data_IF_466740483183
#
_entry.id   IF_466740483183
#
_cell.length_a   1.000
_cell.length_b   1.000
_cell.length_c   1.000
_cell.angle_alpha   90.00
_cell.angle_beta   90.00
_cell.angle_gamma   90.00
#
_symmetry.space_group_name_H-M   'P 1'
#
loop_
_entity.id
_entity.type
_entity.pdbx_description
1 polymer ?
#
# COMPACT_ATOMS: atom_id res chain seq x y z
N UNK A 1 0.57 -17.62 0.86
CA UNK A 1 0.20 -16.66 1.04
C UNK A 1 1.09 -15.25 0.91
N UNK A 2 1.46 -14.67 0.93
CA UNK A 2 2.27 -13.79 0.48
C UNK A 2 2.20 -12.82 2.17
N UNK A 3 1.87 -13.23 2.91
CA UNK A 3 2.14 -12.31 4.18
C UNK A 3 3.06 -12.86 5.11
N UNK A 4 4.78 -12.02 5.56
CA UNK A 4 5.33 -13.08 6.16
C UNK A 4 5.15 -11.89 7.71
N UNK A 5 4.16 -10.95 7.92
CA UNK A 5 4.06 -10.80 9.43
C UNK A 5 3.00 -9.99 9.49
N UNK A 6 2.76 -8.96 10.40
CA UNK A 6 1.61 -8.41 9.97
C UNK A 6 1.68 -6.88 10.05
N UNK A 7 2.99 -6.65 9.23
CA UNK A 7 3.29 -5.15 8.73
C UNK A 7 2.59 -4.61 7.61
N UNK A 8 2.01 -3.57 7.63
CA UNK A 8 1.74 -3.20 6.30
C UNK A 8 2.34 -3.49 4.82
N UNK A 9 3.80 -3.73 4.76
CA UNK A 9 4.25 -3.73 3.83
C UNK A 9 4.97 -5.15 4.12
N UNK A 10 4.23 -6.16 4.85
CA UNK A 10 4.97 -7.27 4.60
C UNK A 10 3.98 -7.86 4.33
N UNK A 11 3.98 -8.04 2.91
CA UNK A 11 3.25 -8.79 1.95
C UNK A 11 3.63 -9.22 0.70
N UNK A 12 3.25 -10.11 0.23
CA UNK A 12 4.15 -9.55 -1.65
C UNK A 12 2.96 -8.96 -2.63
N UNK A 13 1.69 -9.05 -2.13
CA UNK A 13 0.75 -8.12 -2.71
C UNK A 13 1.32 -6.35 -2.58
N UNK A 14 1.67 -6.53 -1.82
CA UNK A 14 1.37 -4.92 -0.93
C UNK A 14 3.22 -4.71 -2.11
N UNK A 15 4.44 -5.39 -1.99
CA UNK A 15 5.21 -4.91 -2.76
C UNK A 15 5.38 -5.02 -4.12
N UNK A 16 4.25 -6.24 -4.79
CA UNK A 16 4.42 -6.23 -5.44
C UNK A 16 4.01 -4.96 -6.65
N UNK A 17 2.73 -4.39 -6.05
CA UNK A 17 2.16 -3.39 -6.86
C UNK A 17 2.81 -2.12 -6.53
N UNK A 18 3.42 -2.06 -5.16
CA UNK A 18 3.70 -0.38 -4.88
C UNK A 18 5.00 -0.46 -5.39
N UNK A 19 6.11 -1.68 -5.87
CA UNK A 19 7.29 -1.61 -6.48
C UNK A 19 6.63 -1.77 -8.35
N UNK A 20 5.57 -1.92 -8.69
CA UNK A 20 5.22 -1.84 -9.98
C UNK A 20 4.93 -0.16 -10.39
N UNK A 21 3.90 0.02 -9.33
CA UNK A 21 3.98 1.47 -9.15
C UNK A 21 4.62 2.71 -9.41
N UNK A 22 5.95 2.55 -8.86
CA UNK A 22 7.02 3.28 -8.79
C UNK A 22 7.65 3.35 -10.00
N UNK A 23 7.85 2.02 -10.06
CA UNK A 23 8.62 1.54 -11.70
C UNK A 23 7.50 2.40 -12.91
N UNK A 24 6.12 2.65 -12.62
CA UNK A 24 5.71 3.18 -13.84
C UNK A 24 5.85 4.32 -13.78
N UNK A 25 6.01 5.27 -12.36
CA UNK A 25 6.04 6.29 -12.19
C UNK A 25 7.69 7.00 -12.61
N UNK A 26 8.26 6.57 -12.78
CA UNK A 26 9.14 6.86 -13.17
C UNK A 26 9.92 6.62 -14.72
N UNK A 27 8.72 6.04 -15.31
CA UNK A 27 8.83 5.69 -16.82
C UNK A 27 8.00 7.19 -17.55
N UNK A 28 7.58 7.39 -16.38
CA UNK A 28 6.46 8.86 -16.96
C UNK A 28 5.15 8.96 -16.46
N UNK A 29 4.37 7.82 -16.35
CA UNK A 29 3.54 7.72 -16.27
C UNK A 29 2.76 8.35 -15.71
N UNK A 30 1.31 9.04 -15.77
CA UNK A 30 0.25 9.82 -14.82
C UNK A 30 0.04 8.98 -13.61
N UNK A 31 0.10 9.54 -12.43
CA UNK A 31 -0.31 8.54 -11.00
C UNK A 31 -1.60 8.28 -11.06
N UNK A 32 -2.87 8.88 -11.66
CA UNK A 32 -4.20 8.80 -11.78
C UNK A 32 -3.93 7.63 -12.62
N UNK A 33 -3.22 7.33 -13.72
CA UNK A 33 -3.56 6.10 -14.95
C UNK A 33 -2.73 5.09 -14.21
N UNK A 34 -1.50 5.36 -13.85
CA UNK A 34 -1.34 4.00 -12.95
C UNK A 34 -1.80 2.73 -12.07
N UNK A 35 -2.47 4.02 -10.84
CA UNK A 35 -3.61 3.59 -10.36
C UNK A 35 -4.52 3.06 -11.02
N UNK A 36 -5.47 3.19 -12.08
CA UNK A 36 -6.50 2.89 -12.13
C UNK A 36 -5.70 1.62 -13.35
N UNK A 37 -4.80 1.50 -13.98
CA UNK A 37 -4.28 0.33 -14.45
C UNK A 37 -4.16 -0.67 -13.82
N UNK A 38 -3.32 -0.57 -12.65
CA UNK A 38 -3.35 -1.68 -11.64
C UNK A 38 -4.66 -2.49 -10.69
N UNK A 39 -5.67 -1.68 -10.38
CA UNK A 39 -6.98 -2.29 -9.85
C UNK A 39 -7.51 -2.59 -10.84
N UNK A 40 -7.72 -1.86 -12.04
CA UNK A 40 -8.29 -2.49 -13.48
C UNK A 40 -7.77 -4.39 -13.55
N UNK A 41 -6.33 -4.45 -13.07
CA UNK A 41 -5.64 -6.35 -13.69
C UNK A 41 -6.50 -6.44 -12.40
N UNK A 42 -6.58 -6.04 -11.35
CA UNK A 42 -6.92 -6.94 -9.78
C UNK A 42 -7.94 -7.14 -9.80
N UNK A 43 -9.37 -6.26 -10.43
CA UNK A 43 -10.49 -6.56 -10.10
C UNK A 43 -11.07 -7.48 -11.30
N UNK A 44 -10.33 -7.99 -12.25
CA UNK A 44 -10.81 -9.23 -13.21
C UNK A 44 -10.82 -9.99 -12.34
N UNK A 45 -9.60 -10.20 -11.03
CA UNK A 45 -9.77 -11.45 -10.65
C UNK A 45 -10.74 -11.16 -9.37
N UNK A 46 -10.76 -10.26 -8.67
CA UNK A 46 -11.25 -10.33 -7.37
C UNK A 46 -12.55 -9.09 -7.09
N UNK A 47 -12.94 -9.63 -6.30
CA UNK A 47 -14.15 -8.23 -6.24
C UNK A 47 -13.78 -7.29 -5.39
N UNK A 48 -14.21 -6.10 -5.58
CA UNK A 48 -14.24 -4.82 -4.92
C UNK A 48 -13.45 -5.47 -3.63
N UNK A 49 -14.55 -5.39 -2.77
CA UNK A 49 -14.37 -5.85 -1.60
C UNK A 49 -14.08 -7.13 -1.05
N UNK A 50 -13.31 -7.73 -2.11
CA UNK A 50 -12.02 -8.48 -1.14
C UNK A 50 -11.10 -8.41 -0.69
N UNK A 51 -10.84 -8.99 0.55
CA UNK A 51 -9.64 -9.08 1.43
C UNK A 51 -8.25 -8.91 0.71
N UNK A 52 -8.02 -9.66 -0.32
CA UNK A 52 -6.82 -9.82 -1.21
C UNK A 52 -6.60 -8.18 -1.59
N UNK A 53 -7.53 -7.28 -1.95
CA UNK A 53 -7.76 -5.93 -2.65
C UNK A 53 -6.87 -4.88 -1.16
N UNK A 54 -6.95 -5.75 0.02
CA UNK A 54 -6.76 -4.43 0.77
C UNK A 54 -5.52 -3.98 0.55
N UNK A 55 -4.13 -5.41 0.14
CA UNK A 55 -3.08 -4.55 0.35
C UNK A 55 -2.98 -3.66 -0.72
N UNK A 56 -3.20 -4.16 -2.15
CA UNK A 56 -3.44 -3.36 -3.00
C UNK A 56 -3.89 -2.21 -2.76
N UNK A 57 -4.63 -1.46 -1.95
CA UNK A 57 -4.96 -0.09 -1.74
C UNK A 57 -4.23 0.59 -0.99
N UNK A 58 -3.64 -0.17 0.14
CA UNK A 58 -2.37 0.38 0.93
C UNK A 58 -1.69 0.36 0.15
N UNK A 59 -0.99 -0.37 -0.86
CA UNK A 59 0.12 -0.23 -1.72
C UNK A 59 -0.23 1.15 -2.72
N UNK A 60 -0.97 1.21 -3.08
CA UNK A 60 -1.58 2.50 -3.95
C UNK A 60 -1.51 3.56 -3.20
N UNK A 61 -1.76 3.55 -2.22
CA UNK A 61 -2.46 4.97 -0.48
C UNK A 61 -0.86 6.02 -0.92
N UNK A 62 -0.13 4.26 -0.67
CA UNK A 62 1.58 4.56 0.12
C UNK A 62 1.76 5.58 -1.00
N UNK A 63 2.11 4.93 -2.73
CA UNK A 63 2.79 4.99 -3.43
C UNK A 63 2.20 6.72 -4.17
N UNK A 64 0.78 6.85 -4.56
CA UNK A 64 0.25 8.33 -4.28
C UNK A 64 0.50 8.96 -3.38
N UNK A 65 0.91 8.74 -2.29
CA UNK A 65 1.12 9.77 -1.16
C UNK A 65 2.55 10.07 -1.74
N UNK A 66 3.18 9.36 -1.91
CA UNK A 66 5.04 9.59 -2.18
C UNK A 66 4.84 10.16 -3.59
N UNK A 67 4.29 10.18 -4.44
CA UNK A 67 4.56 10.42 -6.09
C UNK A 67 3.82 11.99 -5.75
N UNK A 68 3.21 12.51 -4.85
CA UNK A 68 2.47 14.05 -5.03
C UNK A 68 1.26 14.23 -4.37
N UNK A 69 0.93 13.31 -3.82
CA UNK A 69 -0.49 13.69 -2.65
C UNK A 69 -1.34 12.21 -3.01
N UNK A 70 -1.51 11.36 -2.54
CA UNK A 70 -3.06 10.54 -2.30
C UNK A 70 -3.86 11.49 -2.90
N UNK A 71 -4.55 10.50 -3.88
CA UNK A 71 -6.45 10.74 -3.96
C UNK A 71 -6.87 10.84 -3.49
N UNK A 72 -8.41 11.34 -3.34
CA UNK A 72 -9.32 11.26 -2.88
C UNK A 72 -9.54 10.03 -2.34
N UNK A 73 -10.45 9.43 -3.28
CA UNK A 73 -10.47 8.00 -4.15
C UNK A 73 -9.85 6.99 -3.05
N UNK A 74 -9.16 6.95 -3.14
CA UNK A 74 -8.03 6.46 -2.55
C UNK A 74 -7.83 6.03 -0.67
N UNK A 75 -7.52 7.39 -0.88
CA UNK A 75 -7.91 7.46 0.83
C UNK A 75 -8.70 7.20 1.47
N UNK A 76 -10.07 7.70 0.85
CA UNK A 76 -11.10 6.92 1.27
C UNK A 76 -11.83 5.53 1.86
N UNK A 77 -10.93 5.11 0.58
CA UNK A 77 -11.42 3.62 0.64
C UNK A 77 -10.27 2.90 1.71
N UNK A 78 -9.36 2.69 1.64
CA UNK A 78 -8.21 3.14 2.82
C UNK A 78 -8.91 3.22 4.02
N UNK A 79 -9.51 4.63 4.47
CA UNK A 79 -9.82 4.72 5.60
C UNK A 79 -11.49 4.07 5.98
N UNK A 80 -11.92 4.05 4.59
CA UNK A 80 -12.88 2.45 4.87
C UNK A 80 -12.78 1.09 5.38
N UNK A 81 -11.23 1.06 5.00
CA UNK A 81 -11.18 -0.81 5.65
C UNK A 81 -10.49 -0.95 6.69
N UNK A 82 -10.07 0.48 7.39
CA UNK A 82 -9.60 0.38 8.30
C UNK A 82 -10.27 0.84 9.25
N UNK A 83 -11.06 1.90 9.41
CA UNK A 83 -11.50 2.20 10.37
C UNK A 83 -13.30 1.57 10.48
N UNK A 84 -13.72 0.45 9.35
CA UNK A 84 -14.72 -0.10 9.36
C UNK A 84 -14.57 -1.39 10.05
N UNK A 85 -13.72 -1.87 10.30
CA UNK A 85 -12.69 -3.11 10.68
C UNK A 85 -12.70 -4.21 9.84
N UNK A 86 -12.59 -3.81 8.09
CA UNK A 86 -12.62 -4.99 7.30
C UNK A 86 -11.71 -5.71 7.10
N UNK A 87 -10.31 -4.69 7.49
CA UNK A 87 -8.88 -5.80 7.39
C UNK A 87 -9.08 -6.89 8.92
N UNK A 88 -9.45 -6.29 9.88
CA UNK A 88 -8.96 -7.30 11.14
C UNK A 88 -10.01 -8.51 11.08
N UNK A 89 -11.18 -7.91 10.25
CA UNK A 89 -12.16 -9.38 9.60
C UNK A 89 -11.53 -10.39 9.08
N UNK A 90 -10.62 -10.11 8.37
CA UNK A 90 -10.63 -10.15 6.97
C UNK A 90 -9.29 -11.48 7.63
N UNK A 91 -8.42 -10.55 8.37
CA UNK A 91 -7.65 -11.23 9.07
C UNK A 91 -7.74 -12.43 10.27
N UNK A 92 -8.97 -11.98 10.82
CA UNK A 92 -9.49 -13.17 11.31
C UNK A 92 -10.07 -14.10 10.53
N UNK A 93 -10.12 -14.55 9.23
CA UNK A 93 -10.91 -15.25 8.56
C UNK A 93 -9.74 -16.13 8.51
N UNK A 94 -8.42 -15.33 8.42
CA UNK A 94 -7.13 -16.08 8.06
C UNK A 94 -6.74 -16.97 9.23
N UNK A 95 -7.23 -16.76 10.40
CA UNK A 95 -7.07 -17.92 11.30
C UNK A 95 -6.11 -17.03 12.02
N UNK A 96 -5.93 -15.73 12.31
CA UNK A 96 -4.86 -15.33 12.52
C UNK A 96 -4.59 -14.90 14.45
N UNK A 97 -3.88 -14.61 15.10
CA UNK A 97 -3.96 -14.74 16.61
C UNK A 97 -4.41 -13.77 16.95
N UNK A 98 -5.17 -13.45 18.84
CA UNK A 98 -5.28 -12.33 19.12
C UNK A 98 -4.44 -11.44 19.24
N UNK A 99 -3.36 -11.82 19.31
CA UNK A 99 -1.74 -11.39 19.48
C UNK A 99 -1.31 -10.30 18.34
N UNK A 100 -1.93 -11.14 16.94
CA UNK A 100 -1.71 -10.75 15.39
C UNK A 100 -2.59 -9.72 15.02
N UNK A 101 -3.55 -9.70 15.51
CA UNK A 101 -4.61 -8.93 15.42
C UNK A 101 -4.39 -7.68 16.23
N UNK A 102 -4.13 -7.42 17.37
CA UNK A 102 -3.45 -6.64 18.00
C UNK A 102 -2.21 -5.80 17.44
N UNK A 103 -1.57 -6.53 16.61
CA UNK A 103 -0.09 -5.65 16.41
C UNK A 103 -0.86 -5.44 14.67
N UNK A 104 -1.67 -6.12 14.31
CA UNK A 104 -2.06 -5.38 12.62
C UNK A 104 -3.24 -3.86 13.37
N UNK A 105 -3.98 -4.18 13.75
CA UNK A 105 -4.52 -2.97 14.18
C UNK A 105 -3.76 -1.73 14.35
N UNK A 106 -2.51 -2.15 15.26
CA UNK A 106 -1.78 -0.78 15.37
C UNK A 106 -1.19 -0.40 14.29
N UNK A 107 -0.53 -1.59 13.13
CA UNK A 107 0.31 -1.35 11.88
C UNK A 107 -0.66 -0.21 10.83
N UNK A 108 -2.01 -1.04 11.15
CA UNK A 108 -3.24 -0.33 10.16
C UNK A 108 -3.14 1.62 10.47
N UNK A 109 -3.29 1.30 11.92
CA UNK A 109 -3.64 2.74 12.62
C UNK A 109 -1.96 3.81 12.10
N UNK A 110 -1.14 3.49 12.52
CA UNK A 110 -0.10 4.01 11.75
C UNK A 110 0.36 4.39 10.55
N UNK A 111 -0.21 3.31 9.92
CA UNK A 111 -0.36 3.89 8.44
C UNK A 111 -0.89 4.96 8.25
N UNK A 112 -1.91 4.76 8.62
CA UNK A 112 -3.34 5.44 8.04
C UNK A 112 -3.01 7.11 8.47
N UNK A 113 -2.16 7.41 10.01
CA UNK A 113 -1.45 8.41 10.36
C UNK A 113 -0.79 9.14 9.41
N UNK A 114 0.23 8.10 8.77
CA UNK A 114 1.45 8.26 7.90
C UNK A 114 0.52 8.89 6.80
N UNK A 115 -0.25 8.50 6.38
CA UNK A 115 -0.75 8.83 4.67
C UNK A 115 -1.59 10.00 5.02
N UNK A 116 -1.64 10.30 6.02
CA UNK A 116 -2.90 11.64 6.32
C UNK A 116 -1.89 12.37 7.12
N UNK A 117 -0.44 12.56 6.42
CA UNK A 117 0.08 13.88 6.86
C UNK A 117 0.23 14.56 5.67
N UNK A 118 0.92 15.73 5.56
CA UNK A 118 0.90 16.41 4.29
C UNK A 118 2.16 16.11 3.54
N UNK A 119 1.49 15.81 2.40
CA UNK A 119 2.59 15.37 1.19
C UNK A 119 3.68 16.75 1.23
N UNK A 120 3.56 17.52 1.61
CA UNK A 120 4.50 18.22 1.17
C UNK A 120 6.10 17.80 2.06
N UNK A 121 5.79 17.39 3.17
CA UNK A 121 6.47 16.69 3.48
C UNK A 121 7.25 15.11 2.98
N UNK A 122 6.64 14.29 2.14
CA UNK A 122 6.78 13.68 1.35
C UNK A 122 7.68 14.06 0.31
N UNK A 123 7.19 15.34 -0.43
CA UNK A 123 8.20 15.73 -1.02
C UNK A 123 9.40 15.77 -0.80
N UNK A 124 9.34 16.26 0.21
CA UNK A 124 11.17 16.49 -0.11
C UNK A 124 11.87 15.33 0.30
N UNK A 125 10.98 14.21 0.21
CA UNK A 125 12.28 13.37 0.02
C UNK A 125 12.31 12.62 -1.12
N UNK A 126 11.67 13.43 -1.80
CA UNK A 126 11.51 12.79 -3.00
C UNK A 126 12.84 12.36 -3.66
N UNK A 127 13.74 12.73 -3.23
CA UNK A 127 14.64 12.61 -4.21
C UNK A 127 15.13 11.18 -4.07
N UNK A 128 14.58 11.02 -3.17
CA UNK A 128 14.41 9.49 -2.51
C UNK A 128 14.50 8.52 -3.63
N UNK A 129 13.77 9.27 -4.42
CA UNK A 129 12.92 8.14 -5.93
C UNK A 129 14.26 7.93 -6.34
N UNK A 130 15.22 8.87 -6.33
CA UNK A 130 16.55 8.31 -6.95
C UNK A 130 17.08 7.13 -6.07
N UNK A 131 16.97 7.77 -4.84
CA UNK A 131 17.79 6.65 -4.12
C UNK A 131 17.41 5.50 -4.02
N UNK A 132 16.19 5.03 -4.19
CA UNK A 132 15.64 3.99 -4.28
C UNK A 132 15.77 3.45 -4.88
N UNK A 133 16.47 4.00 -6.25
CA UNK A 133 16.47 2.97 -7.35
C UNK A 133 17.84 2.59 -7.23
N UNK A 134 18.73 3.28 -7.24
CA UNK A 134 19.99 3.05 -6.68
C UNK A 134 20.34 2.07 -5.61
N UNK A 135 19.05 2.33 -5.14
CA UNK A 135 19.61 1.39 -3.58
C UNK A 135 18.70 0.22 -4.38
N UNK A 136 18.67 0.53 -4.82
CA UNK A 136 18.16 -0.28 -4.21
C UNK A 136 17.79 -0.97 -5.17
N UNK A 137 18.20 -0.57 -5.48
CA UNK A 137 18.16 -1.40 -5.67
C UNK A 137 18.16 -1.83 -4.90
N UNK A 138 17.78 -1.58 -4.18
CA UNK A 138 17.20 -1.74 -3.27
C UNK A 138 16.55 -1.51 -2.78
N UNK A 139 15.26 -1.37 -3.01
CA UNK A 139 14.45 -0.22 -3.22
C UNK A 139 13.44 -1.72 -2.54
N UNK A 140 13.84 -2.44 -3.55
CA UNK A 140 13.13 -3.42 -3.87
C UNK A 140 13.59 -4.15 -2.74
N UNK A 141 14.55 -3.93 -2.15
CA UNK A 141 15.03 -4.70 -1.59
C UNK A 141 13.70 -4.62 0.18
N UNK A 142 13.04 -3.29 -0.40
CA UNK A 142 12.85 -3.42 0.83
C UNK A 142 11.43 -4.47 1.18
N UNK A 143 11.48 -4.67 -0.15
CA UNK A 143 10.03 -5.75 0.17
C UNK A 143 11.07 -7.73 -0.06
N UNK A 144 12.15 -7.26 -0.15
CA UNK A 144 12.85 -8.83 -0.05
C UNK A 144 12.99 -8.94 1.11
N UNK A 145 13.02 -8.89 1.69
CA UNK A 145 13.39 -9.31 2.74
C UNK A 145 13.82 -9.54 3.43
#
# INVERSE_FOLDING_TARGET
MGNWGVGISQSDTYCETYERFIEEYDKGKPVSQITQDILAEWLEEFEEDDGVLHDVFFALGKAEWLCGGISESIFNRINEIIKNGKDIAYWQELSATPSDLKQRQKALQTFLNSISTSKATAKKEKFPRITILQNQVHHSYLCQK
#
